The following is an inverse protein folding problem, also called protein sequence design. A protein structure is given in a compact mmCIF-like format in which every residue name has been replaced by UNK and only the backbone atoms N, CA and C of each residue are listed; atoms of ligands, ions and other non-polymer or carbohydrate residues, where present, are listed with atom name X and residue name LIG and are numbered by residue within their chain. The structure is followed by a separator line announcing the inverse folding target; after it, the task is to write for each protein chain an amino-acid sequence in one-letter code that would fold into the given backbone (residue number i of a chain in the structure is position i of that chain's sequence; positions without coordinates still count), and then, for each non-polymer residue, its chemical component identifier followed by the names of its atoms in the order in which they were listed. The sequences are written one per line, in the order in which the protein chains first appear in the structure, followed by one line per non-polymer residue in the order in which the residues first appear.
data_IF_858161312204
#
_entry.id   IF_858161312204
#
_cell.length_a   1.000
_cell.length_b   1.000
_cell.length_c   1.000
_cell.angle_alpha   90.00
_cell.angle_beta   90.00
_cell.angle_gamma   90.00
#
_symmetry.space_group_name_H-M   'P 1'
#
loop_
_entity.id
_entity.type
_entity.pdbx_description
1 polymer ?
#
# COMPACT_ATOMS: atom_id res chain seq x y z
N UNK A 1 1.64 -2.81 28.69
CA UNK A 1 0.92 -3.08 27.50
C UNK A 1 1.61 -4.22 26.46
N UNK A 2 0.72 -4.46 25.56
CA UNK A 2 1.37 -5.72 24.55
C UNK A 2 2.07 -4.92 23.76
N UNK A 3 3.15 -5.01 22.74
CA UNK A 3 3.47 -4.72 21.88
C UNK A 3 2.08 -4.70 21.18
N UNK A 4 2.42 -3.80 19.80
CA UNK A 4 0.86 -3.78 18.93
C UNK A 4 1.37 -4.67 17.80
N UNK A 5 0.96 -5.48 17.06
CA UNK A 5 0.86 -6.35 15.47
C UNK A 5 1.45 -5.35 14.64
N UNK A 6 1.96 -5.10 13.42
CA UNK A 6 1.88 -4.37 12.14
C UNK A 6 1.31 -5.46 10.97
N UNK A 7 -0.03 -4.47 10.98
CA UNK A 7 -0.47 -5.44 9.66
C UNK A 7 -0.41 -4.60 8.31
N UNK A 8 0.36 -5.37 7.25
CA UNK A 8 0.86 -4.62 6.34
C UNK A 8 -0.10 -5.45 5.08
N UNK A 9 -0.64 -3.91 4.76
CA UNK A 9 -1.66 -4.16 3.67
C UNK A 9 -0.81 -3.45 2.24
N UNK A 10 -0.61 -4.91 0.96
CA UNK A 10 0.01 -4.45 -0.27
C UNK A 10 -0.72 -3.22 -1.67
N UNK A 11 -0.03 -2.59 -2.17
CA UNK A 11 -0.20 -1.96 -3.29
C UNK A 11 -1.18 -2.60 -4.46
N UNK A 12 -1.46 -1.86 -5.49
CA UNK A 12 -2.23 -2.88 -6.49
C UNK A 12 -1.26 -3.85 -7.01
N UNK A 13 -1.99 -4.91 -7.84
CA UNK A 13 -1.29 -6.13 -8.95
C UNK A 13 -0.39 -7.23 -7.16
N UNK A 14 -0.14 -6.67 -6.50
CA UNK A 14 0.91 -7.21 -5.32
C UNK A 14 -0.19 -8.35 -4.82
N UNK A 15 0.61 -8.62 -3.40
CA UNK A 15 -0.16 -9.80 -2.23
C UNK A 15 0.82 -9.72 -1.23
N UNK A 16 0.49 -10.21 -0.28
CA UNK A 16 1.17 -10.26 0.91
C UNK A 16 2.87 -10.95 0.49
N UNK A 17 3.50 -11.28 -0.59
CA UNK A 17 4.51 -11.42 -0.50
C UNK A 17 5.48 -10.15 -0.80
N UNK A 18 4.86 -8.74 -1.27
CA UNK A 18 5.81 -8.33 -1.18
C UNK A 18 6.54 -7.44 0.18
N UNK A 19 5.75 -7.79 1.24
CA UNK A 19 6.55 -7.65 2.40
C UNK A 19 7.41 -8.74 2.75
N UNK A 20 8.26 -9.43 1.94
CA UNK A 20 9.28 -10.74 2.16
C UNK A 20 10.23 -10.30 3.22
N UNK A 21 11.16 -9.38 2.36
CA UNK A 21 11.80 -8.86 3.03
C UNK A 21 11.76 -7.93 3.80
N UNK A 22 11.14 -7.06 3.92
CA UNK A 22 10.35 -6.30 5.40
C UNK A 22 10.17 -7.01 6.54
N UNK A 23 9.26 -8.21 6.29
CA UNK A 23 8.88 -9.16 7.29
C UNK A 23 10.36 -9.78 7.94
N UNK A 24 11.32 -10.09 7.27
CA UNK A 24 12.44 -10.92 7.98
C UNK A 24 12.86 -9.80 8.28
N UNK A 25 13.10 -8.59 8.30
CA UNK A 25 13.85 -7.46 8.96
C UNK A 25 12.57 -6.98 10.47
N UNK A 26 11.52 -7.02 10.64
CA UNK A 26 10.58 -7.05 11.72
C UNK A 26 10.64 -8.48 12.32
N UNK A 27 10.89 -9.31 12.04
CA UNK A 27 11.49 -10.84 12.07
C UNK A 27 12.41 -10.68 13.56
N UNK A 28 13.59 -10.31 12.32
CA UNK A 28 14.52 -10.23 13.11
C UNK A 28 14.76 -9.17 14.07
N UNK A 29 14.06 -8.08 14.32
CA UNK A 29 14.38 -7.38 15.19
C UNK A 29 12.62 -7.62 16.55
N UNK A 30 12.19 -8.82 16.36
CA UNK A 30 11.07 -9.12 17.40
C UNK A 30 10.01 -8.80 16.83
N UNK A 31 9.58 -7.92 16.44
CA UNK A 31 8.49 -6.94 16.14
C UNK A 31 7.22 -8.23 15.62
N UNK A 32 6.15 -8.18 16.12
CA UNK A 32 5.04 -8.95 15.85
C UNK A 32 4.26 -8.37 14.38
N UNK A 33 4.90 -9.20 13.20
CA UNK A 33 3.74 -8.52 11.89
C UNK A 33 2.43 -9.61 11.11
N UNK A 34 1.58 -9.45 10.20
CA UNK A 34 0.96 -10.55 9.39
C UNK A 34 0.86 -9.42 8.37
N UNK A 35 0.42 -10.18 7.35
CA UNK A 35 0.30 -9.15 6.15
C UNK A 35 -1.03 -9.52 5.12
N UNK A 36 -1.69 -9.37 4.58
CA UNK A 36 -3.03 -9.80 3.87
C UNK A 36 -2.67 -9.72 2.70
N UNK A 37 -3.66 -10.67 1.75
CA UNK A 37 -3.86 -10.83 -0.05
C UNK A 37 -5.26 -10.12 0.26
N UNK A 38 -5.32 -8.85 -0.48
CA UNK A 38 -6.45 -8.65 -1.22
C UNK A 38 -7.33 -9.18 -1.91
N UNK A 39 -8.58 -9.23 -1.64
CA UNK A 39 -9.44 -9.93 -2.78
C UNK A 39 -9.64 -9.72 -3.81
N UNK A 40 -9.30 -8.32 -4.29
CA UNK A 40 -9.22 -7.60 -5.44
C UNK A 40 -7.99 -7.46 -6.29
N UNK A 41 -6.87 -8.15 -5.93
CA UNK A 41 -5.60 -8.17 -6.38
C UNK A 41 -5.10 -10.11 -6.23
N UNK A 42 -6.21 -10.72 -6.44
CA UNK A 42 -5.50 -11.95 -6.50
C UNK A 42 -6.19 -12.89 -7.70
N UNK A 43 -5.44 -13.87 -7.81
CA UNK A 43 -5.77 -14.73 -9.38
C UNK A 43 -7.03 -15.18 -8.89
N UNK A 44 -8.21 -14.94 -10.43
CA UNK A 44 -9.26 -15.44 -10.01
C UNK A 44 -10.46 -14.66 -9.21
N UNK A 45 -10.13 -13.48 -8.53
CA UNK A 45 -10.50 -12.09 -8.25
C UNK A 45 -11.97 -12.18 -8.97
N UNK A 46 -12.88 -11.60 -8.22
CA UNK A 46 -14.05 -11.41 -8.86
C UNK A 46 -14.16 -10.41 -9.13
N UNK A 47 -15.03 -9.75 -10.83
CA UNK A 47 -14.78 -8.22 -11.32
C UNK A 47 -15.42 -7.16 -10.44
N UNK A 48 -16.43 -7.82 -9.95
CA UNK A 48 -17.31 -6.86 -8.62
C UNK A 48 -16.61 -7.36 -7.33
N UNK A 49 -15.22 -7.63 -7.32
CA UNK A 49 -14.27 -7.08 -5.76
C UNK A 49 -14.06 -5.47 -5.77
N UNK A 50 -14.68 -5.14 -5.17
CA UNK A 50 -14.30 -3.31 -4.52
C UNK A 50 -13.82 -3.08 -3.22
N UNK A 51 -13.63 -1.83 -3.19
CA UNK A 51 -12.34 -1.64 -2.21
C UNK A 51 -13.01 -1.93 -0.46
N UNK A 52 -14.18 -1.60 -0.45
CA UNK A 52 -14.81 -2.01 1.14
C UNK A 52 -15.00 -3.79 1.03
N UNK A 53 -14.56 -4.39 0.12
CA UNK A 53 -14.32 -5.49 0.53
C UNK A 53 -12.72 -6.06 0.76
N UNK A 54 -11.88 -5.58 -0.05
CA UNK A 54 -10.46 -5.51 1.07
C UNK A 54 -9.96 -4.66 1.68
N UNK A 55 -10.98 -3.49 2.07
CA UNK A 55 -10.89 -3.36 3.61
C UNK A 55 -12.00 -4.01 4.98
N UNK A 56 -12.69 -5.00 4.00
CA UNK A 56 -13.49 -6.33 5.49
C UNK A 56 -12.26 -6.82 5.47
N UNK A 57 -11.31 -7.56 4.51
CA UNK A 57 -10.22 -8.39 4.75
C UNK A 57 -9.62 -7.92 5.94
N UNK A 58 -9.12 -6.71 5.64
CA UNK A 58 -7.68 -6.01 6.44
C UNK A 58 -8.24 -5.70 7.93
N UNK A 59 -9.80 -5.15 7.87
CA UNK A 59 -10.59 -5.51 9.13
C UNK A 59 -10.64 -7.01 10.03
N UNK A 60 -11.04 -7.32 9.21
CA UNK A 60 -10.72 -8.86 10.00
C UNK A 60 -9.88 -9.60 10.80
N UNK A 61 -8.57 -9.36 9.41
CA UNK A 61 -6.74 -9.55 10.34
C UNK A 61 -6.90 -8.78 11.65
N UNK A 62 -6.99 -7.80 11.48
CA UNK A 62 -6.32 -6.46 12.66
C UNK A 62 -7.31 -6.76 13.84
N UNK A 63 -8.35 -7.34 13.76
CA UNK A 63 -9.58 -7.17 15.07
C UNK A 63 -8.72 -8.79 15.36
N UNK A 64 -8.41 -9.58 14.60
CA UNK A 64 -7.69 -10.87 15.25
C UNK A 64 -6.83 -10.83 16.15
N UNK A 65 -5.71 -9.80 15.83
CA UNK A 65 -4.74 -9.69 16.16
C UNK A 65 -4.85 -8.91 17.96
N UNK A 66 -4.37 -8.29 18.52
CA UNK A 66 -4.08 -7.45 19.76
C UNK A 66 -4.30 -5.59 19.20
N UNK A 67 -3.68 -4.73 19.95
CA UNK A 67 -3.37 -3.41 19.39
C UNK A 67 -2.48 -3.78 18.00
N UNK A 68 -2.84 -2.88 16.86
CA UNK A 68 -2.34 -2.90 15.52
C UNK A 68 -1.82 -1.55 15.26
N UNK A 69 -0.82 -1.58 14.49
CA UNK A 69 -0.49 -0.57 13.53
C UNK A 69 -0.53 -0.98 12.01
N UNK A 70 -1.34 -0.17 11.42
CA UNK A 70 -1.72 -1.07 10.25
C UNK A 70 -0.95 -0.09 9.26
N UNK A 71 -0.10 -0.86 8.07
CA UNK A 71 0.98 -0.21 7.26
C UNK A 71 0.73 -0.43 5.89
N UNK A 72 -0.01 0.17 5.05
CA UNK A 72 -0.64 0.10 3.86
C UNK A 72 0.50 1.23 2.74
N UNK A 73 0.84 0.21 1.97
CA UNK A 73 1.84 0.65 0.77
C UNK A 73 0.96 0.61 -0.78
N UNK A 74 1.17 2.07 -1.52
CA UNK A 74 0.69 2.59 -2.98
C UNK A 74 -1.21 2.19 -2.27
N UNK A 75 -1.62 1.59 -3.51
CA UNK A 75 -3.13 1.24 -2.86
C UNK A 75 -3.66 1.37 -1.67
N UNK A 76 -3.04 0.01 -1.17
CA UNK A 76 -2.99 -0.23 0.33
C UNK A 76 -3.51 0.89 1.35
N UNK A 77 -3.08 2.11 0.85
CA UNK A 77 -3.64 3.14 1.34
C UNK A 77 -4.85 3.48 1.57
N UNK A 78 -5.24 3.45 0.26
CA UNK A 78 -7.17 3.70 0.31
C UNK A 78 -7.44 2.64 0.90
N UNK A 79 -6.84 1.07 1.28
CA UNK A 79 -7.80 0.06 1.64
C UNK A 79 -7.75 0.36 3.50
N UNK A 80 -6.83 0.99 3.77
CA UNK A 80 -6.43 1.23 5.09
C UNK A 80 -7.68 2.65 5.53
N UNK A 81 -7.90 3.79 4.75
CA UNK A 81 -8.54 4.58 5.26
C UNK A 81 -10.28 4.09 5.00
N UNK A 82 -10.13 3.22 4.47
CA UNK A 82 -11.75 2.72 3.69
C UNK A 82 -11.88 2.06 5.59
N UNK A 83 -10.70 0.99 5.93
CA UNK A 83 -11.10 0.05 6.70
C UNK A 83 -10.87 0.60 8.37
N UNK A 84 -9.81 1.68 8.43
CA UNK A 84 -9.42 2.13 9.74
C UNK A 84 -11.21 2.18 10.66
N UNK A 85 -12.21 2.39 10.18
CA UNK A 85 -13.53 2.71 11.46
C UNK A 85 -13.55 1.23 11.81
N UNK A 86 -13.11 0.58 11.41
CA UNK A 86 -13.87 -1.29 11.36
C UNK A 86 -12.58 -1.59 12.12
N UNK A 87 -11.38 -1.11 12.88
CA UNK A 87 -10.69 -1.67 13.45
C UNK A 87 -10.38 -1.19 15.23
N UNK A 88 -10.80 -2.00 15.85
CA UNK A 88 -10.57 -1.74 17.39
C UNK A 88 -9.94 -1.48 18.02
N UNK A 89 -8.92 -2.20 17.63
CA UNK A 89 -7.60 -1.75 18.51
C UNK A 89 -7.07 -0.98 17.45
N UNK A 90 -6.78 -0.20 16.75
CA UNK A 90 -5.53 0.90 16.32
C UNK A 90 -5.44 1.81 16.93
N UNK A 91 -3.56 1.71 17.00
CA UNK A 91 -3.30 2.38 17.34
C UNK A 91 -2.55 4.03 16.40
N UNK A 92 -2.05 3.03 15.07
CA UNK A 92 -1.49 3.96 14.26
C UNK A 92 -1.78 3.77 12.60
N UNK A 93 -1.90 4.39 11.78
CA UNK A 93 -1.65 3.90 10.50
C UNK A 93 -0.58 4.97 9.57
N UNK A 94 0.37 3.72 8.86
CA UNK A 94 1.14 3.94 8.07
C UNK A 94 1.06 3.99 6.67
N UNK A 95 1.21 4.90 6.16
CA UNK A 95 1.69 5.21 4.64
C UNK A 95 2.98 5.05 3.62
N UNK A 96 3.17 3.97 2.92
CA UNK A 96 4.71 3.95 2.46
C UNK A 96 4.06 4.53 0.73
N UNK A 97 4.74 5.58 0.25
CA UNK A 97 3.84 6.01 -1.13
C UNK A 97 2.58 5.71 -1.52
N UNK A 98 1.65 6.03 -0.76
CA UNK A 98 0.41 5.55 -0.41
C UNK A 98 -0.32 6.44 -0.86
N UNK A 99 -2.08 6.18 -1.57
CA UNK A 99 -2.86 6.85 -1.69
C UNK A 99 -3.81 7.12 -0.43
N UNK A 100 -4.04 8.32 -0.28
CA UNK A 100 -4.64 8.75 1.11
C UNK A 100 -6.14 9.58 0.73
N UNK A 101 -7.04 8.61 -0.13
CA UNK A 101 -8.10 9.31 -0.64
C UNK A 101 -8.86 9.78 0.52
N UNK A 102 -9.85 11.54 0.35
CA UNK A 102 -10.54 11.64 0.95
C UNK A 102 -12.39 11.18 0.99
N UNK A 103 -12.99 11.26 1.81
CA UNK A 103 -14.39 11.03 1.79
C UNK A 103 -15.47 11.23 0.92
N UNK A 104 -15.19 10.14 -0.40
CA UNK A 104 -16.14 10.27 -1.31
C UNK A 104 -15.12 10.25 -2.85
N UNK A 105 -13.57 10.42 -2.48
CA UNK A 105 -12.38 10.17 -3.64
C UNK A 105 -12.33 8.47 -3.57
N UNK A 106 -12.58 8.09 -4.59
CA UNK A 106 -12.13 6.79 -4.85
C UNK A 106 -10.44 6.83 -5.22
N UNK A 107 -9.63 5.76 -5.24
CA UNK A 107 -8.18 5.80 -5.22
C UNK A 107 -7.65 6.44 -6.88
N UNK A 108 -8.38 6.29 -7.35
CA UNK A 108 -8.19 7.10 -8.76
C UNK A 108 -8.20 8.65 -9.04
N UNK A 109 -9.16 8.93 -8.28
CA UNK A 109 -9.72 9.93 -7.90
C UNK A 109 -8.81 11.26 -6.93
N UNK A 110 -8.45 10.40 -6.09
CA UNK A 110 -7.15 11.04 -4.92
C UNK A 110 -6.00 12.19 -5.92
N UNK A 111 -5.64 11.49 -6.96
CA UNK A 111 -4.32 11.55 -7.31
C UNK A 111 -4.77 12.85 -8.86
N UNK A 112 -6.51 13.29 -8.95
CA UNK A 112 -6.44 13.66 -9.88
C UNK A 112 -6.32 15.08 -10.28
N UNK A 113 -5.94 15.94 -8.82
CA UNK A 113 -5.34 17.52 -8.66
C UNK A 113 -3.81 17.47 -9.36
N UNK A 114 -3.62 16.43 -9.27
CA UNK A 114 -1.76 16.46 -10.17
C UNK A 114 -1.68 15.69 -10.96
N UNK A 115 -1.41 16.78 -11.91
CA UNK A 115 -1.34 16.32 -13.41
C UNK A 115 0.02 15.71 -13.97
N UNK A 116 0.19 14.54 -12.75
CA UNK A 116 1.51 13.83 -12.85
C UNK A 116 1.39 12.73 -13.75
N UNK A 117 2.04 12.34 -14.90
CA UNK A 117 2.35 11.19 -15.50
C UNK A 117 3.36 10.64 -15.08
N UNK A 118 3.21 9.45 -14.86
CA UNK A 118 3.84 8.40 -14.60
C UNK A 118 4.64 7.24 -15.42
N UNK A 119 5.50 6.58 -15.29
CA UNK A 119 6.26 5.17 -15.84
C UNK A 119 4.83 4.30 -15.76
N UNK A 120 4.32 3.84 -14.47
CA UNK A 120 3.32 3.19 -13.98
C UNK A 120 1.90 4.03 -15.20
N UNK A 121 1.58 4.38 -15.23
CA UNK A 121 0.51 4.94 -15.89
C UNK A 121 0.52 4.59 -17.62
N UNK A 122 2.19 4.58 -17.89
CA UNK A 122 2.37 3.90 -19.23
C UNK A 122 2.20 2.25 -19.24
N UNK A 123 2.67 1.29 -18.25
CA UNK A 123 2.87 0.04 -17.81
C UNK A 123 0.74 -0.80 -17.84
N UNK A 124 -0.14 0.33 -17.34
CA UNK A 124 -1.68 -0.47 -17.03
C UNK A 124 -1.91 -0.56 -18.31
N UNK A 125 -2.20 -1.75 -18.48
CA UNK A 125 -3.25 -2.83 -19.50
C UNK A 125 -4.45 -2.68 -18.95
N UNK A 126 -5.68 -3.02 -20.00
CA UNK A 126 -7.17 -3.06 -19.57
C UNK A 126 -7.08 -4.20 -20.04
N UNK A 127 -7.56 -5.49 -19.26
CA UNK A 127 -8.68 -6.49 -19.56
C UNK A 127 -9.47 -6.60 -18.66
N UNK A 128 -10.55 -6.55 -19.53
CA UNK A 128 -12.12 -6.64 -19.77
C UNK A 128 -12.45 -5.84 -17.77
N UNK A 129 -12.85 -6.85 -17.23
CA UNK A 129 -12.68 -5.95 -15.52
C UNK A 129 -11.62 -5.46 -14.96
N UNK A 130 -10.24 -6.01 -15.51
CA UNK A 130 -9.25 -5.95 -14.84
C UNK A 130 -8.39 -4.97 -14.79
N UNK A 131 -7.05 -4.66 -14.48
CA UNK A 131 -6.02 -4.27 -14.34
C UNK A 131 -4.66 -5.14 -14.82
N UNK A 132 -3.97 -4.79 -15.79
CA UNK A 132 -2.39 -5.69 -15.88
C UNK A 132 -1.36 -4.44 -16.25
N UNK A 133 -0.45 -5.25 -16.36
CA UNK A 133 0.92 -4.16 -16.21
C UNK A 133 1.92 -5.04 -17.05
N UNK A 134 1.90 -4.40 -18.39
CA UNK A 134 3.00 -4.61 -19.07
C UNK A 134 4.80 -4.85 -18.44
N UNK A 135 5.59 -6.24 -18.48
CA UNK A 135 6.46 -6.59 -17.95
C UNK A 135 7.58 -5.39 -17.58
N UNK A 136 8.05 -5.13 -18.71
CA UNK A 136 9.26 -4.60 -18.90
C UNK A 136 8.82 -2.65 -18.46
N UNK A 137 7.76 -2.41 -18.39
CA UNK A 137 7.87 -1.30 -17.75
C UNK A 137 7.22 -0.72 -16.27
N UNK A 138 6.52 -2.01 -16.17
CA UNK A 138 5.97 -2.49 -14.71
C UNK A 138 7.83 -2.78 -13.54
N UNK A 139 8.77 -3.32 -14.43
CA UNK A 139 9.89 -3.25 -13.67
C UNK A 139 10.53 -1.72 -13.63
N UNK A 140 10.15 -1.06 -14.21
CA UNK A 140 10.99 0.27 -14.29
C UNK A 140 9.63 1.33 -13.34
N UNK A 141 8.41 1.15 -13.31
CA UNK A 141 7.81 1.90 -12.38
C UNK A 141 7.84 1.30 -10.94
N UNK A 142 7.83 0.23 -10.91
CA UNK A 142 7.66 -0.68 -9.28
C UNK A 142 8.83 -0.88 -8.54
N UNK A 143 10.25 -1.15 -9.61
CA UNK A 143 10.98 -1.55 -8.70
C UNK A 143 12.83 -1.17 -9.78
N UNK A 144 12.55 -0.58 -9.71
CA UNK A 144 13.65 0.45 -10.77
C UNK A 144 14.90 0.25 -9.68
N UNK A 145 14.75 0.93 -8.46
CA UNK A 145 15.90 0.80 -7.60
C UNK A 145 16.00 -1.12 -6.64
N UNK A 146 15.26 -1.92 -6.95
CA UNK A 146 15.72 -3.27 -6.49
C UNK A 146 16.67 -4.01 -7.59
N UNK A 147 17.45 -5.22 -6.68
CA UNK A 147 18.31 -5.86 -7.57
C UNK A 147 17.34 -6.80 -8.62
N UNK A 148 18.14 -7.16 -9.42
CA UNK A 148 17.82 -7.56 -10.66
C UNK A 148 16.68 -9.11 -10.57
N UNK A 149 17.70 -10.00 -9.74
CA UNK A 149 16.83 -11.52 -9.14
C UNK A 149 15.50 -10.67 -8.56
N UNK A 150 15.47 -9.73 -7.28
CA UNK A 150 14.38 -9.63 -6.80
C UNK A 150 13.38 -8.57 -7.80
N UNK A 151 13.50 -7.91 -8.62
CA UNK A 151 12.62 -7.32 -9.36
C UNK A 151 12.41 -8.59 -10.16
N UNK A 152 13.08 -9.27 -11.01
CA UNK A 152 12.35 -10.40 -12.22
C UNK A 152 11.50 -11.39 -11.23
N UNK A 153 11.68 -11.94 -10.02
CA UNK A 153 11.01 -12.79 -9.02
C UNK A 153 9.56 -11.78 -9.12
N UNK A 154 9.77 -10.63 -8.52
CA UNK A 154 8.35 -9.96 -8.19
C UNK A 154 7.51 -9.93 -9.36
N UNK A 155 8.01 -9.80 -10.77
CA UNK A 155 7.29 -9.82 -12.03
C UNK A 155 6.55 -10.86 -11.76
N UNK A 156 6.96 -12.20 -11.69
CA UNK A 156 5.86 -13.28 -11.97
C UNK A 156 5.63 -13.34 -10.87
N UNK A 157 5.11 -12.82 -9.67
CA UNK A 157 4.40 -12.68 -8.94
C UNK A 157 2.65 -12.03 -9.05
N UNK A 158 2.65 -10.69 -10.13
CA UNK A 158 2.07 -9.93 -9.98
C UNK A 158 0.57 -10.59 -10.53
N UNK A 159 -0.56 -9.73 -10.09
CA UNK A 159 -2.08 -10.29 -10.49
C UNK A 159 -2.87 -9.41 -11.07
N UNK A 160 -3.38 -9.53 -11.63
CA UNK A 160 -4.81 -8.89 -11.70
C UNK A 160 -5.17 -8.05 -11.01
N UNK A 161 -5.44 -6.78 -11.10
CA UNK A 161 -5.69 -5.70 -10.46
C UNK A 161 -7.85 -5.35 -10.79
N UNK A 162 -8.77 -5.62 -9.98
CA UNK A 162 -10.03 -5.36 -10.51
C UNK A 162 -9.96 -3.48 -10.81
N UNK A 163 -11.13 -3.57 -11.49
CA UNK A 163 -11.40 -1.88 -11.72
C UNK A 163 -12.07 -1.31 -11.00
N UNK A 164 -12.86 -2.05 -10.22
CA UNK A 164 -13.87 -1.72 -9.44
C UNK A 164 -13.43 -1.06 -8.12
N UNK A 165 -12.75 -1.86 -7.65
CA UNK A 165 -12.08 -1.53 -6.69
C UNK A 165 -10.96 -0.11 -6.54
N UNK A 166 -10.11 -0.04 -7.63
CA UNK A 166 -9.88 1.20 -7.98
C UNK A 166 -10.30 2.72 -7.69
N UNK A 167 -11.79 2.31 -8.73
CA UNK A 167 -12.62 3.21 -8.92
C UNK A 167 -13.95 3.61 -7.40
N UNK A 168 -13.67 2.70 -6.98
CA UNK A 168 -14.91 2.76 -5.63
C UNK A 168 -14.12 3.93 -5.00
N UNK A 169 -15.61 4.80 -4.73
CA UNK A 169 -15.63 6.11 -3.57
C UNK A 169 -15.09 5.61 -2.05
N UNK A 170 -13.74 5.96 -1.41
CA UNK A 170 -13.86 5.87 0.13
C UNK A 170 -15.34 6.18 0.43
N UNK A 171 -15.98 5.26 1.62
CA UNK A 171 -17.11 5.73 2.11
C UNK A 171 -17.00 5.47 3.56
N UNK A 172 -15.73 5.10 4.31
CA UNK A 172 -15.59 5.45 5.91
C UNK A 172 -15.60 6.63 6.46
N UNK A 173 -15.38 6.82 7.51
CA UNK A 173 -15.34 8.27 7.99
C UNK A 173 -13.20 8.32 8.53
N UNK A 174 -13.31 9.47 8.35
CA UNK A 174 -12.11 9.17 9.26
C UNK A 174 -11.52 9.29 10.68
N UNK A 175 -10.98 8.53 11.25
CA UNK A 175 -10.68 7.75 12.72
C UNK A 175 -9.74 9.13 12.95
N UNK A 176 -9.84 8.84 14.77
CA UNK A 176 -9.23 9.87 15.69
C UNK A 176 -7.53 8.84 16.03
N UNK A 177 -6.74 8.79 14.67
CA UNK A 177 -5.44 7.60 14.60
C UNK A 177 -4.39 8.35 14.41
N UNK A 178 -3.38 8.76 14.90
CA UNK A 178 -1.98 9.26 14.37
C UNK A 178 -1.32 8.63 13.13
N UNK A 179 -1.17 9.28 12.34
CA UNK A 179 -0.95 9.19 10.74
C UNK A 179 0.39 9.81 10.15
N UNK A 180 0.92 8.38 9.76
CA UNK A 180 2.53 8.69 9.26
C UNK A 180 2.42 8.60 7.86
N UNK A 181 3.33 9.22 6.98
CA UNK A 181 3.29 9.26 5.77
C UNK A 181 4.99 8.91 5.15
N UNK A 182 5.32 7.50 4.87
CA UNK A 182 6.75 7.99 4.34
C UNK A 182 6.78 8.00 2.55
N UNK A 183 7.18 8.96 2.30
CA UNK A 183 7.94 9.58 0.78
C UNK A 183 8.52 8.80 -0.17
N UNK A 184 8.73 8.30 -0.56
CA UNK A 184 9.78 7.79 -1.67
C UNK A 184 9.90 8.68 -2.90
N UNK A 185 11.34 9.78 -2.77
CA UNK A 185 11.57 10.34 -3.68
C UNK A 185 11.96 10.11 -5.24
N UNK A 186 12.32 8.94 -5.02
CA UNK A 186 13.07 8.21 -6.35
C UNK A 186 11.86 7.29 -7.21
N UNK A 187 10.23 7.53 -6.89
CA UNK A 187 9.16 6.83 -7.40
C UNK A 187 8.83 7.24 -8.49
N UNK A 188 8.75 6.47 -9.28
CA UNK A 188 8.03 6.19 -10.67
C UNK A 188 6.77 5.51 -11.13
N UNK A 189 6.44 4.90 -10.02
CA UNK A 189 4.46 4.81 -9.88
C UNK A 189 3.63 5.85 -9.54
N UNK A 190 4.13 6.78 -8.19
CA UNK A 190 3.27 7.58 -7.72
C UNK A 190 4.52 8.75 -7.47
N UNK A 191 3.85 9.97 -8.99
CA UNK A 191 4.99 10.56 -8.37
C UNK A 191 4.99 11.60 -6.75
N UNK A 192 6.13 12.68 -6.82
CA UNK A 192 6.40 12.84 -5.19
C UNK A 192 5.52 14.32 -4.96
N UNK A 193 5.18 14.54 -6.07
CA UNK A 193 3.64 15.81 -5.70
C UNK A 193 2.69 15.44 -5.34
N UNK A 194 2.43 14.24 -5.81
CA UNK A 194 1.47 13.47 -5.53
C UNK A 194 1.47 12.93 -3.52
N UNK A 195 2.54 12.24 -3.60
CA UNK A 195 3.16 11.76 -2.68
C UNK A 195 2.70 13.15 -1.23
N UNK A 196 3.26 14.26 -1.86
CA UNK A 196 3.40 15.25 -1.24
C UNK A 196 1.75 15.66 -0.63
N UNK A 197 0.92 15.87 -1.50
CA UNK A 197 -0.31 16.19 -1.19
C UNK A 197 -0.60 14.77 -0.16
N UNK A 198 -0.86 13.91 -0.47
CA UNK A 198 -1.00 12.81 0.45
C UNK A 198 -0.37 12.94 1.90
N UNK A 199 1.00 13.17 2.14
CA UNK A 199 1.76 13.19 3.45
C UNK A 199 0.59 14.44 3.82
N UNK A 200 0.33 15.51 3.33
CA UNK A 200 -0.18 16.68 4.06
C UNK A 200 -1.71 16.24 4.47
N UNK A 201 -2.27 15.39 4.10
CA UNK A 201 -3.03 14.48 4.98
C UNK A 201 -3.20 13.74 6.32
N UNK A 202 -2.18 13.76 6.47
CA UNK A 202 -1.23 12.66 7.44
C UNK A 202 -0.31 13.68 8.72
N UNK A 203 -0.77 13.34 10.10
CA UNK A 203 -0.36 13.83 10.95
C UNK A 203 1.13 14.18 10.89
N UNK A 204 2.05 13.47 10.35
CA UNK A 204 3.32 13.48 10.61
C UNK A 204 3.78 12.58 9.31
N UNK A 205 5.28 12.61 8.60
CA UNK A 205 5.95 12.84 7.44
C UNK A 205 7.47 12.45 7.39
N UNK A 206 7.73 11.46 6.63
CA UNK A 206 9.54 11.20 6.60
C UNK A 206 9.79 11.38 5.34
N UNK A 207 11.06 11.03 4.73
CA UNK A 207 11.50 11.00 3.68
C UNK A 207 12.25 9.67 3.13
N UNK A 208 12.23 8.97 2.54
CA UNK A 208 13.03 7.78 1.96
C UNK A 208 13.62 8.05 0.20
N UNK A 209 14.98 8.16 0.44
CA UNK A 209 15.83 8.40 -0.84
C UNK A 209 15.67 6.90 -1.63
N UNK A 210 14.40 6.25 -2.04
CA UNK A 210 13.95 5.15 -2.82
C UNK A 210 13.13 4.90 -4.10
N UNK A 211 13.06 4.24 -4.71
CA UNK A 211 11.99 3.77 -5.70
C UNK A 211 10.73 3.50 -4.83
N UNK A 212 9.96 2.68 -6.01
CA UNK A 212 8.02 2.60 -5.18
C UNK A 212 7.86 1.49 -4.45
N UNK A 213 9.15 0.52 -4.49
CA UNK A 213 9.15 -0.52 -3.41
C UNK A 213 10.32 -0.70 -2.27
N UNK A 214 10.06 0.25 -1.36
CA UNK A 214 11.37 0.08 -0.34
C UNK A 214 11.15 -0.84 0.40
N UNK A 215 10.07 -1.89 0.55
CA UNK A 215 10.18 -2.74 1.29
C UNK A 215 11.17 -3.95 0.80
N UNK A 216 11.93 -3.90 -0.65
CA UNK A 216 13.01 -4.68 -1.43
C UNK A 216 13.88 -4.23 -1.46
N UNK A 217 13.89 -2.53 -1.78
CA UNK A 217 15.42 -2.12 -2.09
C UNK A 217 16.20 -1.53 -1.04
N UNK A 218 15.26 -1.16 0.52
CA UNK A 218 15.56 -0.48 1.50
C UNK A 218 15.39 -1.02 3.05
N UNK A 219 15.24 -2.24 2.74
CA UNK A 219 14.08 -2.55 4.15
C UNK A 219 14.30 -2.46 5.20
N UNK A 220 15.80 -2.38 5.72
CA UNK A 220 16.47 -2.08 7.50
C UNK A 220 15.75 -0.63 7.65
N UNK A 221 16.50 0.44 6.63
CA UNK A 221 15.88 1.79 6.52
C UNK A 221 14.19 1.88 6.76
N UNK A 222 13.36 1.34 5.62
CA UNK A 222 12.03 1.21 6.24
C UNK A 222 11.43 1.04 7.29
N UNK A 223 11.96 -0.26 7.89
CA UNK A 223 11.85 -0.64 9.59
C UNK A 223 12.31 0.11 10.39
N UNK A 224 13.14 0.91 10.29
CA UNK A 224 13.63 1.82 10.93
C UNK A 224 12.56 3.25 10.95
N UNK A 225 12.18 3.66 9.47
CA UNK A 225 11.40 4.95 9.63
C UNK A 225 9.38 4.29 10.52
N UNK A 226 9.14 3.14 9.88
CA UNK A 226 8.17 2.80 10.71
C UNK A 226 7.87 1.96 12.28
N UNK A 227 9.28 1.91 12.61
CA UNK A 227 9.13 1.81 14.05
C UNK A 227 9.46 2.83 14.70
N UNK A 228 10.02 4.31 14.11
CA UNK A 228 10.38 5.33 14.94
C UNK A 228 8.81 6.42 14.82
N UNK A 229 7.79 5.47 13.94
CA UNK A 229 6.15 6.21 13.78
C UNK A 229 5.65 5.83 15.54
N UNK A 230 6.05 5.01 15.92
CA UNK A 230 5.28 4.45 16.99
C UNK A 230 5.14 5.09 18.39
#
# INVERSE_FOLDING_TARGET
MTDPTYVLVHGGWGGAWVWRDLGEELTRREVPWTAVDLPSAIHGAHPNTFLADDAREVAVVANAEGPVVLVGHSYGGAVLCEAAQDVTHLQRLVFIAALVPLLGESATESVREVQARTVLDEAIQVDGDFLTLEPTLAKKALYQDCGDETADWALTQLTPQTIASLRSPRSSFDVDAPSYYVRCTLDNAVDLSVQELMAARCTEYATLESGHSPMFSMPEALCDLILAAT
#
